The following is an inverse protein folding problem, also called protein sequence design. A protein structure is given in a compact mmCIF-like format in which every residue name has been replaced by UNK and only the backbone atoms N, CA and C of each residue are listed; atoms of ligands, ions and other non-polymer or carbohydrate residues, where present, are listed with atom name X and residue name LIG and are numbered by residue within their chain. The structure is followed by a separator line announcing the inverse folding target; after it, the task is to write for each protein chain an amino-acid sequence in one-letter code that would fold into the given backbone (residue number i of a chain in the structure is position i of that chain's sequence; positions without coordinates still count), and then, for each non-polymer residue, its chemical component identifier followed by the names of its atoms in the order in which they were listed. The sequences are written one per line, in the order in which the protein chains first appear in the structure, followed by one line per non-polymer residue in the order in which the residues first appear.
data_IF_365621920810
#
_entry.id   IF_365621920810
#
_cell.length_a   1.000
_cell.length_b   1.000
_cell.length_c   1.000
_cell.angle_alpha   90.00
_cell.angle_beta   90.00
_cell.angle_gamma   90.00
#
_symmetry.space_group_name_H-M   'P 1'
#
loop_
_entity.id
_entity.type
_entity.pdbx_description
1 polymer ?
#
# COMPACT_ATOMS: atom_id res chain seq x y z
N UNK A 1 16.01 2.51 -77.26
CA UNK A 1 16.64 1.62 -77.75
C UNK A 1 17.73 0.59 -77.04
N UNK A 2 18.05 -0.58 -76.73
CA UNK A 2 18.47 -1.06 -75.57
C UNK A 2 20.01 -2.12 -75.92
N UNK A 3 20.80 -1.83 -75.04
CA UNK A 3 21.47 -3.19 -74.98
C UNK A 3 20.88 -3.81 -73.23
N UNK A 4 19.72 -4.74 -73.20
CA UNK A 4 20.09 -6.11 -73.43
C UNK A 4 20.82 -7.09 -72.23
N UNK A 5 20.72 -7.85 -71.14
CA UNK A 5 21.35 -7.97 -70.52
C UNK A 5 22.10 -8.87 -70.38
N UNK A 6 23.58 -9.25 -69.55
CA UNK A 6 24.49 -10.17 -69.00
C UNK A 6 23.82 -11.24 -68.29
N UNK A 7 23.69 -12.06 -68.93
CA UNK A 7 22.97 -13.70 -67.84
C UNK A 7 24.67 -13.91 -66.74
N UNK A 8 24.45 -13.89 -65.40
CA UNK A 8 25.03 -14.46 -64.24
C UNK A 8 24.85 -15.72 -64.01
N UNK A 9 25.31 -16.55 -63.98
CA UNK A 9 25.49 -18.07 -63.31
C UNK A 9 25.19 -18.20 -61.57
N UNK A 10 24.90 -19.66 -61.86
CA UNK A 10 23.71 -19.48 -61.12
C UNK A 10 24.91 -20.26 -59.68
N UNK A 11 24.82 -19.80 -58.38
CA UNK A 11 25.78 -20.06 -57.17
C UNK A 11 25.52 -21.81 -57.13
N UNK A 12 26.37 -23.01 -56.83
CA UNK A 12 26.29 -24.35 -56.48
C UNK A 12 25.46 -24.51 -55.08
N UNK A 13 24.43 -25.28 -54.94
CA UNK A 13 23.28 -25.55 -53.97
C UNK A 13 24.53 -26.68 -52.98
N UNK A 14 24.19 -25.86 -51.81
CA UNK A 14 24.68 -26.71 -50.74
C UNK A 14 24.27 -28.35 -50.21
N UNK A 15 25.70 -28.75 -49.60
CA UNK A 15 25.55 -30.12 -49.66
C UNK A 15 24.35 -30.60 -48.63
N UNK A 16 23.62 -31.72 -48.83
CA UNK A 16 22.86 -32.61 -48.16
C UNK A 16 23.76 -33.38 -47.33
N UNK A 17 23.60 -32.65 -45.66
CA UNK A 17 23.68 -33.61 -44.46
C UNK A 17 22.63 -35.19 -44.23
N UNK A 18 22.80 -36.87 -44.31
CA UNK A 18 21.95 -37.38 -44.50
C UNK A 18 21.15 -37.64 -43.03
N UNK A 19 19.96 -37.73 -42.70
CA UNK A 19 19.27 -38.05 -41.56
C UNK A 19 20.08 -39.73 -40.61
N UNK A 20 20.26 -39.06 -39.32
CA UNK A 20 20.68 -40.48 -38.57
C UNK A 20 19.67 -41.09 -38.27
N UNK A 21 19.05 -42.46 -37.98
CA UNK A 21 17.88 -42.83 -37.68
C UNK A 21 17.35 -42.59 -35.65
N UNK A 22 16.01 -42.63 -35.41
CA UNK A 22 15.26 -42.53 -34.17
C UNK A 22 15.73 -44.24 -34.11
N UNK A 23 15.87 -44.44 -32.58
CA UNK A 23 15.04 -45.57 -31.58
C UNK A 23 13.56 -45.54 -30.84
N UNK A 24 12.78 -45.71 -31.39
CA UNK A 24 11.20 -46.14 -30.74
C UNK A 24 11.54 -45.96 -29.48
N UNK A 25 9.90 -45.23 -29.14
CA UNK A 25 9.60 -45.14 -27.36
C UNK A 25 8.91 -46.69 -27.50
N UNK A 26 9.30 -47.51 -26.29
CA UNK A 26 8.45 -48.57 -25.67
C UNK A 26 8.03 -48.20 -24.34
N UNK A 27 7.00 -48.37 -23.25
CA UNK A 27 5.91 -47.68 -22.26
C UNK A 27 6.71 -48.50 -21.33
N UNK A 28 6.74 -48.34 -20.11
CA UNK A 28 6.65 -48.99 -18.90
C UNK A 28 6.45 -48.08 -17.66
N UNK A 29 4.96 -48.50 -17.28
CA UNK A 29 4.73 -47.77 -16.41
C UNK A 29 4.99 -47.41 -14.64
N UNK A 30 4.49 -46.54 -14.12
CA UNK A 30 5.38 -46.05 -13.15
C UNK A 30 4.27 -46.83 -11.60
N UNK A 31 5.14 -47.84 -10.66
CA UNK A 31 4.49 -48.19 -9.60
C UNK A 31 3.64 -47.28 -8.90
N UNK A 32 3.27 -47.91 -7.75
CA UNK A 32 1.91 -46.87 -7.22
C UNK A 32 2.78 -45.77 -6.07
N UNK A 33 1.87 -44.58 -6.00
CA UNK A 33 2.21 -43.58 -5.04
C UNK A 33 2.18 -43.98 -3.58
N UNK A 34 2.92 -43.91 -2.59
CA UNK A 34 2.65 -44.23 -1.40
C UNK A 34 2.78 -42.76 -0.83
N UNK A 35 1.05 -42.77 0.24
CA UNK A 35 0.77 -41.58 0.51
C UNK A 35 1.68 -40.68 1.51
N UNK A 36 1.81 -39.43 1.07
CA UNK A 36 2.63 -38.31 1.99
C UNK A 36 2.14 -38.08 3.34
N UNK A 37 2.81 -38.71 4.61
CA UNK A 37 2.77 -38.26 5.77
C UNK A 37 2.49 -36.61 6.29
N UNK A 38 1.38 -36.80 7.01
CA UNK A 38 0.29 -35.67 7.35
C UNK A 38 1.59 -34.98 8.24
N UNK A 39 1.94 -33.48 7.35
CA UNK A 39 2.41 -32.34 8.34
C UNK A 39 1.12 -31.74 8.95
N UNK A 40 1.07 -31.22 10.75
CA UNK A 40 0.35 -30.34 11.27
C UNK A 40 -0.33 -29.32 10.61
N UNK A 41 -1.49 -28.91 10.36
CA UNK A 41 -2.08 -28.03 10.18
C UNK A 41 -1.60 -26.86 11.11
N UNK A 42 -0.98 -26.08 10.44
CA UNK A 42 -0.73 -24.31 11.19
C UNK A 42 -2.09 -23.36 10.83
N UNK A 43 -2.67 -22.88 11.71
CA UNK A 43 -3.70 -22.25 11.56
C UNK A 43 -3.70 -20.76 11.41
N UNK A 44 -3.93 -19.57 10.24
CA UNK A 44 -3.81 -18.63 10.20
C UNK A 44 -4.22 -18.04 11.13
N UNK A 45 -3.52 -17.19 12.44
CA UNK A 45 -4.05 -16.51 13.56
C UNK A 45 -2.82 -15.93 14.01
N UNK A 46 -1.51 -16.08 14.05
CA UNK A 46 -0.79 -15.47 14.95
C UNK A 46 0.07 -14.25 14.46
N UNK A 47 0.05 -14.20 13.66
CA UNK A 47 0.92 -12.72 13.49
C UNK A 47 0.38 -11.59 13.65
N UNK A 48 -1.45 -11.37 13.87
CA UNK A 48 -1.52 -10.22 14.37
C UNK A 48 -0.97 -9.90 15.60
N UNK A 49 -1.03 -11.35 16.84
CA UNK A 49 -1.04 -10.59 18.23
C UNK A 49 -0.09 -10.50 18.95
N UNK A 50 1.77 -10.87 17.78
CA UNK A 50 2.63 -10.38 18.33
C UNK A 50 3.25 -8.49 18.09
N UNK A 51 2.21 -7.92 17.39
CA UNK A 51 2.33 -6.30 16.57
C UNK A 51 1.64 -5.89 17.95
N UNK A 52 0.48 -6.61 18.12
CA UNK A 52 0.02 -5.84 19.65
C UNK A 52 0.39 -5.84 21.33
N UNK A 53 1.20 -6.71 21.43
CA UNK A 53 1.94 -7.05 22.65
C UNK A 53 2.88 -5.79 22.23
N UNK A 54 3.58 -5.41 21.50
CA UNK A 54 4.93 -4.79 21.59
C UNK A 54 4.29 -3.38 21.93
N UNK A 55 2.97 -2.91 21.57
CA UNK A 55 2.65 -1.67 21.58
C UNK A 55 2.14 -0.95 23.19
N UNK A 56 1.48 -2.26 23.41
CA UNK A 56 1.19 -2.51 25.44
C UNK A 56 2.55 -2.08 26.54
N UNK A 57 3.72 -2.38 25.87
CA UNK A 57 4.93 -1.93 26.34
C UNK A 57 5.17 -1.31 26.70
N UNK A 58 5.66 -0.05 25.77
CA UNK A 58 5.81 1.54 25.90
C UNK A 58 4.91 2.54 25.86
N UNK A 59 4.54 2.91 27.24
CA UNK A 59 3.80 3.92 27.52
C UNK A 59 4.16 5.09 26.99
N UNK A 60 3.20 5.53 26.22
CA UNK A 60 3.55 6.75 25.49
C UNK A 60 2.05 7.45 25.35
N UNK A 61 1.53 7.99 26.43
CA UNK A 61 0.19 8.85 26.14
C UNK A 61 0.51 10.06 25.27
N UNK A 62 -0.62 10.42 24.64
CA UNK A 62 -0.38 12.01 24.74
C UNK A 62 -0.69 12.89 25.62
N UNK A 63 0.24 14.56 26.02
CA UNK A 63 -0.30 15.26 27.17
C UNK A 63 -0.61 16.14 26.50
N UNK A 64 -1.47 17.11 26.01
CA UNK A 64 -1.84 18.58 25.70
C UNK A 64 -1.18 19.49 26.89
N UNK A 65 -0.47 20.61 26.25
CA UNK A 65 -0.02 21.38 26.76
C UNK A 65 -0.66 22.78 27.00
N UNK A 66 -0.82 23.33 28.49
CA UNK A 66 -0.41 24.44 29.10
C UNK A 66 -1.87 25.24 29.58
N UNK A 67 -1.65 25.89 31.16
CA UNK A 67 -1.43 26.71 31.70
C UNK A 67 -1.19 26.74 33.19
N UNK A 68 -1.15 28.51 33.63
CA UNK A 68 -0.47 28.75 34.48
C UNK A 68 0.84 29.19 34.73
N UNK A 69 2.05 29.95 35.06
CA UNK A 69 1.80 31.28 35.15
C UNK A 69 2.82 32.00 35.93
N UNK A 70 3.80 32.81 35.43
CA UNK A 70 4.49 33.73 36.11
C UNK A 70 5.43 33.62 37.63
N UNK A 71 6.57 34.35 37.56
CA UNK A 71 7.28 35.28 37.00
C UNK A 71 8.71 35.81 36.70
N UNK A 72 8.92 36.74 35.94
CA UNK A 72 10.38 37.04 36.04
C UNK A 72 10.29 38.81 35.84
N UNK A 73 11.90 39.19 36.45
CA UNK A 73 11.59 40.75 37.10
C UNK A 73 12.06 41.48 35.65
N UNK A 74 11.83 43.11 36.64
CA UNK A 74 11.42 44.18 35.65
C UNK A 74 12.83 45.24 34.91
N UNK A 75 12.93 45.87 34.24
CA UNK A 75 13.55 47.27 33.99
C UNK A 75 13.33 48.13 33.42
N UNK A 76 12.78 49.13 33.31
CA UNK A 76 12.82 50.66 32.71
C UNK A 76 12.42 50.90 31.11
N UNK A 77 11.61 51.80 31.28
CA UNK A 77 11.30 52.22 29.73
C UNK A 77 11.96 53.45 29.76
N UNK A 78 11.72 54.80 28.48
CA UNK A 78 11.33 55.55 28.40
C UNK A 78 10.21 56.01 27.71
N UNK A 79 9.45 56.99 28.07
CA UNK A 79 8.00 57.74 27.25
C UNK A 79 7.81 58.80 26.76
N UNK A 80 7.21 59.40 26.18
CA UNK A 80 5.87 59.70 25.43
C UNK A 80 5.54 60.14 24.10
N UNK A 81 4.95 59.65 23.23
CA UNK A 81 4.30 61.06 22.20
C UNK A 81 2.66 60.71 21.46
N UNK A 82 1.72 61.24 21.25
CA UNK A 82 0.97 60.91 21.87
C UNK A 82 -0.43 60.36 21.46
N UNK A 83 -1.27 59.78 22.27
CA UNK A 83 -2.56 59.13 21.26
C UNK A 83 -3.48 59.96 20.55
N UNK A 84 -4.16 58.88 19.69
CA UNK A 84 -5.20 59.63 19.24
C UNK A 84 -6.83 58.86 19.58
N UNK A 85 -7.93 60.24 19.58
CA UNK A 85 -8.88 59.86 20.26
C UNK A 85 -9.58 58.65 19.74
N UNK A 86 -10.10 58.29 20.78
CA UNK A 86 -11.38 57.11 20.70
C UNK A 86 -12.66 57.57 20.25
N UNK A 87 -12.42 56.52 18.90
CA UNK A 87 -13.85 56.96 18.19
C UNK A 87 -15.46 55.96 19.04
N UNK A 88 -16.55 56.12 19.42
CA UNK A 88 -17.22 55.53 20.00
C UNK A 88 -17.60 54.26 19.16
N UNK A 89 -17.60 53.30 20.24
CA UNK A 89 -18.48 52.11 19.85
C UNK A 89 -19.65 52.49 19.77
N UNK A 90 -20.63 51.66 18.89
CA UNK A 90 -22.09 51.51 18.59
C UNK A 90 -22.71 50.43 19.08
N UNK A 91 -24.28 50.57 19.99
CA UNK A 91 -24.28 49.88 21.47
C UNK A 91 -25.06 48.46 20.72
N UNK A 92 -24.54 47.59 22.11
CA UNK A 92 -25.01 46.16 21.86
C UNK A 92 -26.57 46.27 21.66
N UNK A 93 -26.50 45.49 20.68
CA UNK A 93 -28.05 44.52 20.21
C UNK A 93 -28.22 43.68 21.32
N UNK A 94 -29.71 43.69 21.78
CA UNK A 94 -30.12 43.01 22.89
C UNK A 94 -30.26 41.64 22.68
N UNK A 95 -29.94 40.47 23.73
CA UNK A 95 -29.99 39.43 23.61
C UNK A 95 -31.23 38.47 22.75
N UNK A 96 -30.99 38.29 21.24
CA UNK A 96 -32.40 37.52 20.59
C UNK A 96 -31.63 36.24 21.04
N UNK A 97 -33.17 35.82 21.22
CA UNK A 97 -33.78 34.43 21.65
C UNK A 97 -33.06 33.47 20.13
N UNK A 98 -32.39 32.41 20.82
CA UNK A 98 -31.89 31.40 20.03
C UNK A 98 -33.24 30.75 19.50
N UNK A 99 -33.43 30.57 17.93
CA UNK A 99 -34.09 29.88 17.61
C UNK A 99 -34.21 28.12 17.38
N UNK A 100 -35.27 27.71 18.50
CA UNK A 100 -35.27 26.57 18.42
C UNK A 100 -35.26 25.90 17.03
N UNK A 101 -34.74 24.62 17.37
CA UNK A 101 -34.36 23.94 16.56
C UNK A 101 -35.73 23.79 15.75
N UNK A 102 -36.01 23.94 14.52
CA UNK A 102 -37.04 23.47 13.73
C UNK A 102 -37.18 21.86 13.43
N UNK A 103 -38.30 21.48 13.16
CA UNK A 103 -38.22 19.92 12.95
C UNK A 103 -37.86 19.88 11.41
N UNK A 104 -36.72 19.43 11.46
CA UNK A 104 -36.30 18.66 9.97
C UNK A 104 -37.89 18.18 9.23
N UNK A 105 -38.22 18.95 8.36
CA UNK A 105 -39.56 18.72 7.38
C UNK A 105 -39.43 17.08 7.10
N UNK A 106 -39.93 16.01 7.67
CA UNK A 106 -39.81 14.81 6.92
C UNK A 106 -40.51 14.69 5.39
N UNK A 107 -39.29 14.34 4.74
CA UNK A 107 -39.76 15.09 3.10
C UNK A 107 -40.90 14.01 2.81
N UNK A 108 -41.90 14.54 2.24
CA UNK A 108 -43.16 14.02 1.86
C UNK A 108 -42.90 12.53 1.75
N UNK A 109 -43.29 11.58 1.61
CA UNK A 109 -42.84 10.23 0.93
C UNK A 109 -43.36 10.44 -0.19
N UNK A 110 -42.57 9.89 -1.66
CA UNK A 110 -43.11 9.96 -2.81
C UNK A 110 -43.23 8.91 -2.71
N UNK A 111 -44.40 8.59 -3.29
CA UNK A 111 -45.53 7.89 -3.30
C UNK A 111 -44.69 6.65 -4.59
N UNK A 112 -44.29 7.10 -5.60
CA UNK A 112 -43.56 6.05 -6.40
C UNK A 112 -42.49 5.76 -6.38
N UNK A 113 -41.53 6.18 -5.59
CA UNK A 113 -40.28 5.30 -4.40
C UNK A 113 -41.08 4.53 -3.60
N UNK A 114 -42.09 4.77 -2.58
CA UNK A 114 -42.68 3.52 -1.85
C UNK A 114 -43.48 2.24 -2.52
N UNK A 115 -44.40 2.54 -3.67
CA UNK A 115 -44.62 1.45 -4.98
C UNK A 115 -43.64 1.17 -5.32
N UNK A 116 -42.44 2.00 -5.99
CA UNK A 116 -41.08 0.69 -6.05
C UNK A 116 -40.22 -0.12 -5.09
N UNK A 117 -40.51 0.54 -3.60
CA UNK A 117 -39.96 -0.45 -3.09
C UNK A 117 -40.65 -1.69 -2.86
N UNK A 118 -42.08 -1.52 -2.93
CA UNK A 118 -42.84 -2.70 -1.79
C UNK A 118 -42.42 -3.76 -3.34
N UNK A 119 -42.56 -3.47 -4.57
CA UNK A 119 -42.16 -4.22 -5.73
C UNK A 119 -41.25 -4.87 -5.19
N UNK A 120 -39.65 -4.59 -5.22
CA UNK A 120 -38.47 -4.84 -5.01
C UNK A 120 -38.44 -6.09 -3.71
N UNK A 121 -39.44 -5.85 -2.41
CA UNK A 121 -39.53 -6.77 -1.19
C UNK A 121 -40.27 -7.73 -1.61
N UNK A 122 -41.60 -7.89 -2.55
CA UNK A 122 -42.64 -8.99 -2.98
C UNK A 122 -41.76 -10.00 -3.78
N UNK A 123 -40.85 -9.02 -4.97
CA UNK A 123 -40.38 -10.10 -5.52
C UNK A 123 -38.64 -10.58 -4.86
N UNK A 124 -38.50 -10.44 -3.52
CA UNK A 124 -37.46 -11.30 -2.85
C UNK A 124 -35.96 -10.63 -3.12
N UNK A 125 -36.01 -9.26 -4.34
CA UNK A 125 -34.72 -9.07 -4.42
C UNK A 125 -34.12 -8.47 -3.43
N UNK A 126 -34.89 -7.19 -2.78
CA UNK A 126 -33.47 -6.85 -1.14
C UNK A 126 -33.69 -6.93 -0.33
N UNK A 127 -32.98 -6.75 0.87
CA UNK A 127 -33.13 -6.89 2.19
C UNK A 127 -33.38 -5.89 2.38
N UNK A 128 -32.92 -4.44 1.72
CA UNK A 128 -32.95 -3.00 2.90
C UNK A 128 -33.22 -2.26 1.58
N UNK A 129 -34.08 -1.13 1.47
CA UNK A 129 -34.83 -0.46 0.48
C UNK A 129 -35.10 0.76 0.84
N UNK A 130 -34.32 1.99 0.72
CA UNK A 130 -34.54 3.33 1.14
C UNK A 130 -34.70 4.47 0.08
N UNK A 131 -34.98 5.55 1.11
CA UNK A 131 -34.95 6.91 -0.05
C UNK A 131 -33.45 7.42 0.24
N UNK A 132 -32.75 7.32 -1.52
CA UNK A 132 -31.40 7.75 -1.18
C UNK A 132 -31.42 9.23 -0.84
N UNK A 133 -32.44 10.51 -0.96
CA UNK A 133 -32.16 11.55 -1.00
C UNK A 133 -31.89 12.59 -2.15
N UNK A 134 -31.59 11.55 -3.36
CA UNK A 134 -31.52 12.35 -4.44
C UNK A 134 -32.48 12.04 -5.35
N UNK A 135 -33.53 11.54 -4.83
CA UNK A 135 -34.74 11.52 -5.94
C UNK A 135 -34.74 9.89 -6.38
N UNK A 136 -34.03 8.97 -6.28
CA UNK A 136 -33.58 8.00 -6.13
C UNK A 136 -33.43 6.92 -5.32
N UNK A 137 -33.59 5.49 -5.66
CA UNK A 137 -33.75 4.75 -4.18
C UNK A 137 -32.07 4.33 -3.76
N UNK A 138 -31.48 4.36 -2.54
CA UNK A 138 -30.59 3.11 -2.42
C UNK A 138 -31.23 1.74 -1.99
N UNK A 139 -30.73 0.76 -2.34
CA UNK A 139 -30.95 -0.83 -2.55
C UNK A 139 -29.78 -1.30 -2.55
N UNK A 140 -30.01 -2.67 -0.88
CA UNK A 140 -29.06 -3.54 -0.73
C UNK A 140 -29.72 -4.87 -1.10
N UNK A 141 -29.17 -5.54 -2.51
CA UNK A 141 -29.49 -6.91 -2.67
C UNK A 141 -29.47 -7.81 -1.86
N UNK A 142 -30.17 -9.33 -2.08
CA UNK A 142 -30.02 -9.95 -0.85
C UNK A 142 -29.09 -10.68 -1.31
N UNK A 143 -28.08 -11.27 -0.74
CA UNK A 143 -26.69 -12.19 -1.36
C UNK A 143 -27.27 -13.46 -1.93
N UNK A 144 -28.30 -13.81 -2.00
CA UNK A 144 -28.85 -15.24 -2.46
C UNK A 144 -29.19 -15.06 -3.95
N UNK A 145 -29.50 -13.71 -4.40
CA UNK A 145 -29.80 -13.35 -5.81
C UNK A 145 -29.34 -13.86 -6.82
N UNK A 146 -28.96 -14.36 -7.89
CA UNK A 146 -28.41 -14.34 -9.38
C UNK A 146 -28.51 -13.77 -10.03
N UNK A 147 -29.36 -12.83 -10.25
CA UNK A 147 -29.83 -12.22 -11.49
C UNK A 147 -29.99 -10.33 -11.06
N UNK A 148 -29.80 -9.18 -11.92
CA UNK A 148 -29.84 -8.61 -11.62
C UNK A 148 -31.17 -7.69 -12.60
N UNK A 149 -31.41 -8.57 -13.29
CA UNK A 149 -32.90 -8.34 -14.36
C UNK A 149 -34.01 -7.89 -13.70
N UNK A 150 -34.68 -7.98 -12.83
CA UNK A 150 -35.39 -7.90 -11.47
C UNK A 150 -35.51 -6.21 -11.06
N UNK A 151 -34.10 -5.66 -11.00
CA UNK A 151 -33.94 -4.55 -10.63
C UNK A 151 -33.74 -3.57 -11.53
N UNK A 152 -34.35 -4.12 -12.92
CA UNK A 152 -34.32 -2.92 -14.63
C UNK A 152 -35.54 -2.47 -14.56
N UNK A 153 -35.57 -0.65 -14.80
CA UNK A 153 -35.94 0.29 -14.78
C UNK A 153 -36.83 1.08 -13.30
N UNK A 154 -36.15 0.49 -12.20
CA UNK A 154 -36.10 0.99 -10.97
C UNK A 154 -35.14 2.23 -10.43
N UNK A 155 -35.46 3.71 -10.54
CA UNK A 155 -35.00 4.96 -9.97
C UNK A 155 -33.56 4.58 -9.11
N UNK A 156 -33.05 3.69 -9.20
CA UNK A 156 -31.41 3.19 -8.06
C UNK A 156 -30.73 4.25 -8.28
N UNK A 157 -29.92 4.84 -7.31
CA UNK A 157 -28.94 6.19 -7.50
C UNK A 157 -28.18 5.51 -6.89
N UNK A 158 -28.33 4.74 -5.34
CA UNK A 158 -27.27 3.75 -4.68
C UNK A 158 -27.63 2.40 -4.81
N UNK A 159 -26.60 1.41 -5.19
CA UNK A 159 -26.75 0.30 -5.33
C UNK A 159 -25.50 -0.60 -4.62
N UNK A 160 -26.15 -1.70 -3.43
CA UNK A 160 -25.47 -2.00 -2.67
C UNK A 160 -25.19 -4.06 -2.97
N UNK A 161 -24.32 -4.67 -3.43
CA UNK A 161 -24.15 -5.76 -3.72
C UNK A 161 -23.08 -6.49 -2.60
N UNK A 162 -22.64 -6.05 -1.70
CA UNK A 162 -22.05 -6.51 -0.69
C UNK A 162 -22.13 -8.15 -0.89
N UNK A 163 -21.56 -8.86 -0.97
CA UNK A 163 -21.83 -10.68 -0.61
C UNK A 163 -22.14 -11.67 -1.49
N UNK A 164 -23.10 -10.30 -3.02
CA UNK A 164 -23.43 -10.98 -3.70
C UNK A 164 -22.91 -12.08 -4.58
N UNK A 165 -22.21 -13.20 -4.07
CA UNK A 165 -21.20 -14.44 -4.23
C UNK A 165 -21.40 -14.60 -6.12
N UNK A 166 -22.71 -14.38 -6.61
CA UNK A 166 -23.32 -15.45 -7.29
C UNK A 166 -23.48 -14.21 -8.37
N UNK A 167 -23.30 -13.35 -8.58
CA UNK A 167 -24.11 -12.16 -9.50
C UNK A 167 -22.46 -11.87 -10.89
N UNK A 168 -22.87 -12.65 -11.72
CA UNK A 168 -21.53 -12.59 -12.46
C UNK A 168 -21.99 -11.38 -14.18
N UNK A 169 -23.11 -10.97 -14.41
CA UNK A 169 -23.56 -10.27 -14.81
C UNK A 169 -24.41 -8.76 -14.39
N UNK A 170 -23.18 -7.65 -15.17
CA UNK A 170 -23.79 -5.96 -14.79
C UNK A 170 -24.51 -5.82 -15.88
N UNK A 171 -25.05 -6.34 -16.98
CA UNK A 171 -25.96 -5.53 -18.17
C UNK A 171 -27.24 -5.25 -17.69
N UNK A 172 -28.09 -5.43 -16.55
CA UNK A 172 -29.03 -5.18 -16.23
C UNK A 172 -28.89 -3.85 -15.43
N UNK A 173 -27.38 -3.36 -15.61
CA UNK A 173 -27.27 -1.85 -14.73
C UNK A 173 -27.03 -1.00 -15.90
N UNK A 174 -27.51 -1.67 -17.82
CA UNK A 174 -26.62 -0.48 -18.27
C UNK A 174 -28.16 0.98 -18.38
N UNK A 175 -27.65 1.93 -18.57
CA UNK A 175 -28.46 2.88 -18.52
C UNK A 175 -29.43 2.90 -17.53
N UNK A 176 -28.83 2.58 -15.96
CA UNK A 176 -29.51 3.07 -15.01
C UNK A 176 -28.45 4.71 -14.38
N UNK A 177 -29.49 5.08 -13.45
CA UNK A 177 -28.94 5.85 -12.60
C UNK A 177 -27.89 5.96 -11.36
N UNK A 178 -27.15 4.65 -11.47
CA UNK A 178 -26.65 4.86 -10.45
C UNK A 178 -25.29 5.33 -10.42
N UNK A 179 -25.30 6.20 -9.32
CA UNK A 179 -24.04 7.05 -8.63
C UNK A 179 -23.19 6.26 -7.97
N UNK A 180 -23.58 5.46 -6.81
CA UNK A 180 -22.49 4.71 -5.93
C UNK A 180 -22.62 2.95 -6.07
N UNK A 181 -22.21 1.93 -6.54
CA UNK A 181 -22.05 1.07 -6.59
C UNK A 181 -20.87 0.06 -5.73
N UNK A 182 -21.41 -0.76 -4.97
CA UNK A 182 -20.70 -1.90 -3.76
C UNK A 182 -20.79 -3.11 -4.79
N UNK A 183 -19.54 -3.54 -5.21
CA UNK A 183 -19.74 -4.90 -5.78
C UNK A 183 -18.48 -5.70 -4.72
N UNK A 184 -18.76 -5.49 -3.39
CA UNK A 184 -17.27 -5.76 -2.83
C UNK A 184 -17.86 -7.40 -2.21
N UNK A 185 -17.31 -8.32 -2.53
CA UNK A 185 -17.03 -9.70 -2.52
C UNK A 185 -17.89 -10.44 -3.31
N UNK A 186 -18.48 -9.90 -4.41
CA UNK A 186 -18.79 -9.93 -5.96
C UNK A 186 -17.58 -10.95 -7.03
N UNK A 187 -17.78 -12.43 -6.34
CA UNK A 187 -16.28 -13.28 -6.87
C UNK A 187 -16.41 -13.33 -8.28
N UNK A 188 -17.35 -13.89 -8.69
CA UNK A 188 -18.03 -14.44 -9.93
C UNK A 188 -18.12 -13.17 -10.91
N UNK A 189 -17.76 -11.85 -10.89
CA UNK A 189 -17.92 -10.39 -12.11
C UNK A 189 -16.69 -10.71 -12.62
N UNK A 190 -16.38 -11.29 -13.57
CA UNK A 190 -15.05 -11.18 -14.82
C UNK A 190 -15.00 -9.75 -15.49
N UNK A 191 -16.06 -8.85 -15.61
CA UNK A 191 -16.11 -8.07 -16.59
C UNK A 191 -17.02 -6.67 -15.95
N UNK A 192 -16.80 -5.80 -15.94
CA UNK A 192 -17.68 -4.13 -15.94
C UNK A 192 -18.61 -3.81 -17.42
N UNK A 193 -18.88 -4.88 -18.01
CA UNK A 193 -19.39 -4.48 -19.12
C UNK A 193 -20.82 -4.13 -18.45
N UNK A 194 -21.73 -3.36 -18.77
CA UNK A 194 -22.95 -2.79 -18.22
C UNK A 194 -22.86 -1.62 -17.68
N UNK A 195 -21.47 -1.46 -17.08
CA UNK A 195 -21.42 0.05 -16.28
C UNK A 195 -21.09 1.28 -17.16
N UNK A 196 -21.02 1.20 -18.46
CA UNK A 196 -20.43 2.12 -19.30
C UNK A 196 -21.29 3.80 -18.97
N UNK A 197 -22.82 3.29 -19.30
CA UNK A 197 -23.63 4.54 -18.97
C UNK A 197 -24.17 4.83 -17.54
N UNK A 198 -23.49 4.36 -16.49
CA UNK A 198 -23.94 4.62 -15.07
C UNK A 198 -23.25 5.66 -15.37
N UNK A 199 -23.62 6.89 -14.54
CA UNK A 199 -23.32 8.04 -14.27
C UNK A 199 -22.59 8.03 -12.79
N UNK A 200 -21.58 6.96 -12.50
CA UNK A 200 -20.60 6.36 -11.62
C UNK A 200 -19.87 7.76 -11.12
N UNK A 201 -19.77 7.46 -9.72
CA UNK A 201 -18.95 8.91 -9.09
C UNK A 201 -18.15 8.07 -7.62
N UNK A 202 -18.54 7.01 -6.95
CA UNK A 202 -17.65 5.91 -6.57
C UNK A 202 -18.12 4.36 -6.85
N UNK A 203 -17.53 3.51 -6.89
CA UNK A 203 -17.40 2.00 -7.37
C UNK A 203 -16.65 1.12 -6.40
N UNK A 204 -16.98 0.52 -5.64
CA UNK A 204 -15.80 -0.43 -4.86
C UNK A 204 -15.95 -2.18 -5.41
N UNK A 205 -14.84 -2.54 -5.93
CA UNK A 205 -14.65 -3.57 -6.78
C UNK A 205 -13.75 -4.62 -5.45
N UNK A 206 -13.77 -3.97 -4.53
CA UNK A 206 -13.36 -5.16 -3.61
C UNK A 206 -13.40 -6.85 -3.13
N UNK A 207 -12.73 -7.54 -3.72
CA UNK A 207 -12.85 -8.95 -3.43
C UNK A 207 -13.53 -9.33 -5.14
N UNK A 208 -13.43 -8.56 -5.65
CA UNK A 208 -13.74 -8.83 -7.31
C UNK A 208 -12.55 -9.94 -7.95
N UNK A 209 -12.89 -11.06 -7.39
CA UNK A 209 -11.07 -11.34 -7.73
C UNK A 209 -11.29 -11.89 -9.09
N UNK A 210 -12.00 -12.27 -9.35
CA UNK A 210 -12.37 -13.23 -11.10
C UNK A 210 -12.43 -12.09 -11.80
N UNK A 211 -12.39 -10.80 -11.61
CA UNK A 211 -12.23 -9.61 -12.28
C UNK A 211 -11.30 -9.18 -13.63
N UNK A 212 -11.01 -10.01 -14.76
CA UNK A 212 -10.09 -9.97 -15.52
C UNK A 212 -9.74 -8.84 -16.88
N UNK A 213 -8.38 -8.66 -17.55
CA UNK A 213 -7.92 -7.74 -17.77
C UNK A 213 -7.66 -5.92 -17.89
N UNK A 214 -9.01 -5.09 -18.13
CA UNK A 214 -9.03 -4.00 -17.79
C UNK A 214 -10.35 -3.64 -17.15
N UNK A 215 -10.19 -2.22 -16.90
CA UNK A 215 -11.18 -1.13 -16.17
C UNK A 215 -11.49 -0.74 -17.61
N UNK A 216 -11.66 -1.02 -19.15
CA UNK A 216 -12.59 -0.29 -20.12
C UNK A 216 -13.75 0.26 -19.91
N UNK A 217 -14.73 -0.37 -19.15
CA UNK A 217 -16.26 0.23 -19.32
C UNK A 217 -15.87 1.24 -17.73
N UNK A 218 -14.79 1.83 -17.07
CA UNK A 218 -14.88 3.00 -16.68
C UNK A 218 -14.14 4.09 -17.47
N UNK A 219 -14.02 3.88 -18.26
CA UNK A 219 -13.57 4.99 -19.33
C UNK A 219 -14.05 6.43 -19.50
N UNK A 220 -13.20 7.40 -19.29
CA UNK A 220 -13.79 8.61 -19.35
C UNK A 220 -14.85 9.07 -17.80
N UNK A 221 -15.33 8.48 -17.29
CA UNK A 221 -15.69 8.32 -15.89
C UNK A 221 -14.78 9.39 -14.96
N UNK A 222 -15.54 9.95 -13.62
CA UNK A 222 -14.75 11.31 -12.95
C UNK A 222 -14.95 10.25 -12.08
N UNK A 223 -14.68 9.39 -11.04
CA UNK A 223 -14.84 8.70 -10.38
C UNK A 223 -14.11 9.64 -9.18
N UNK A 224 -14.91 9.71 -8.32
CA UNK A 224 -13.86 10.51 -6.85
C UNK A 224 -13.45 9.26 -5.80
N UNK A 225 -14.44 7.97 -5.77
CA UNK A 225 -13.68 6.78 -4.78
C UNK A 225 -13.70 5.28 -5.49
N UNK A 226 -12.97 4.83 -5.74
CA UNK A 226 -12.48 3.33 -6.76
C UNK A 226 -11.69 2.83 -5.42
N UNK A 227 -12.30 1.35 -5.11
CA UNK A 227 -11.68 0.73 -4.25
C UNK A 227 -11.30 -0.81 -4.93
N UNK A 228 -10.14 -1.00 -5.04
CA UNK A 228 -10.07 -2.14 -6.16
C UNK A 228 -9.09 -3.66 -5.26
N UNK A 229 -9.36 -3.31 -3.90
CA UNK A 229 -8.66 -4.36 -3.04
C UNK A 229 -8.78 -6.00 -3.47
N UNK A 230 -8.15 -6.49 -3.31
CA UNK A 230 -7.93 -8.15 -4.11
C UNK A 230 -8.66 -8.59 -5.13
N UNK A 231 -8.74 -7.76 -6.57
CA UNK A 231 -8.62 -8.31 -7.49
C UNK A 231 -7.89 -8.78 -7.90
N UNK A 232 -7.55 -10.12 -7.45
CA UNK A 232 -6.07 -11.00 -7.74
C UNK A 232 -6.21 -11.34 -9.61
N UNK A 233 -6.91 -11.63 -10.16
CA UNK A 233 -6.83 -11.62 -11.21
C UNK A 233 -6.80 -10.55 -12.53
N UNK A 234 -6.94 -8.79 -12.17
CA UNK A 234 -6.79 -7.76 -12.56
C UNK A 234 -5.29 -7.99 -13.32
N UNK A 235 -4.97 -7.50 -14.31
CA UNK A 235 -4.28 -7.60 -14.95
C UNK A 235 -3.29 -5.66 -15.30
N UNK A 236 -4.69 -5.20 -15.83
CA UNK A 236 -4.41 -3.71 -16.27
C UNK A 236 -5.30 -2.61 -15.69
N UNK A 237 -5.07 -1.67 -15.35
CA UNK A 237 -5.42 -0.44 -14.98
C UNK A 237 -6.03 0.26 -16.16
N UNK A 238 -5.94 -0.43 -17.53
CA UNK A 238 -6.98 1.03 -18.70
C UNK A 238 -8.24 0.94 -18.68
N UNK A 239 -8.79 2.40 -18.92
CA UNK A 239 -10.33 2.38 -17.95
C UNK A 239 -9.89 3.90 -16.97
N UNK A 240 -9.13 3.69 -16.59
CA UNK A 240 -8.94 4.86 -15.27
C UNK A 240 -7.93 6.13 -15.43
N UNK A 241 -7.98 6.44 -16.42
CA UNK A 241 -6.39 7.18 -16.87
C UNK A 241 -7.30 8.68 -16.77
N UNK A 242 -6.35 9.35 -16.00
CA UNK A 242 -6.92 11.03 -15.75
C UNK A 242 -7.65 11.24 -14.77
N UNK A 243 -8.55 10.22 -13.96
CA UNK A 243 -9.51 10.28 -12.86
C UNK A 243 -9.02 11.12 -12.02
N UNK A 244 -10.02 11.71 -10.85
CA UNK A 244 -10.15 12.95 -10.32
C UNK A 244 -9.50 11.96 -8.61
N UNK A 245 -9.24 10.54 -8.98
CA UNK A 245 -8.65 10.05 -7.59
C UNK A 245 -7.65 10.81 -6.55
N UNK A 246 -8.14 11.23 -5.42
CA UNK A 246 -6.57 11.65 -4.35
C UNK A 246 -6.37 9.96 -4.18
N UNK A 247 -6.74 8.99 -3.38
CA UNK A 247 -6.38 7.84 -3.03
C UNK A 247 -6.77 6.77 -3.96
N UNK A 248 -5.92 5.87 -4.07
CA UNK A 248 -6.33 4.70 -4.48
C UNK A 248 -5.76 3.16 -3.83
N UNK A 249 -6.72 2.20 -3.36
CA UNK A 249 -6.09 1.12 -3.31
C UNK A 249 -6.10 -0.26 -4.33
N UNK A 250 -5.62 -0.66 -4.61
CA UNK A 250 -4.36 -2.11 -5.29
C UNK A 250 -4.33 -2.93 -4.72
N UNK A 251 -3.93 -2.94 -3.36
CA UNK A 251 -3.59 -3.70 -2.40
C UNK A 251 -4.30 -5.51 -2.93
N UNK A 252 -3.51 -6.58 -3.22
CA UNK A 252 -3.25 -7.95 -3.59
C UNK A 252 -4.27 -7.96 -4.74
N UNK A 253 -3.91 -6.96 -5.92
CA UNK A 253 -3.95 -7.09 -7.28
C UNK A 253 -2.18 -8.16 -7.75
N UNK A 254 -2.93 -9.40 -7.53
CA UNK A 254 -1.80 -10.07 -7.51
C UNK A 254 -1.13 -10.79 -9.26
N UNK A 255 -1.84 -10.11 -10.37
CA UNK A 255 -1.88 -10.31 -11.30
C UNK A 255 -1.29 -9.17 -12.04
N UNK A 256 -1.71 -7.85 -11.30
CA UNK A 256 -0.94 -6.56 -12.16
C UNK A 256 0.01 -6.49 -12.27
N UNK A 257 0.61 -6.50 -13.72
CA UNK A 257 2.31 -6.03 -14.08
C UNK A 257 2.57 -4.45 -14.02
N UNK A 258 1.85 -3.34 -14.44
CA UNK A 258 1.98 -2.61 -14.84
C UNK A 258 1.53 -1.17 -14.16
N UNK A 259 1.28 -0.12 -13.57
CA UNK A 259 0.80 1.01 -12.84
C UNK A 259 1.02 2.31 -14.15
N UNK A 260 1.19 1.93 -15.61
CA UNK A 260 1.56 3.18 -16.12
C UNK A 260 0.25 3.94 -16.43
N UNK A 261 -0.76 3.53 -15.90
CA UNK A 261 -2.40 4.42 -16.27
C UNK A 261 -2.13 5.01 -15.17
N UNK A 262 -1.71 5.38 -14.38
CA UNK A 262 -1.53 6.22 -13.11
C UNK A 262 -0.86 7.47 -13.11
N UNK A 263 -0.33 7.64 -14.54
CA UNK A 263 1.11 8.68 -14.36
C UNK A 263 -0.07 10.06 -14.62
N UNK A 264 0.62 11.57 -13.96
CA UNK A 264 -0.13 12.19 -13.78
C UNK A 264 -1.71 12.34 -13.04
N UNK A 265 -2.03 11.47 -12.32
CA UNK A 265 -3.21 11.45 -11.53
C UNK A 265 -3.01 12.21 -10.23
N UNK A 266 -3.66 12.61 -9.84
CA UNK A 266 -3.35 13.31 -8.46
C UNK A 266 -3.56 12.76 -7.01
N UNK A 267 -2.83 11.39 -7.08
CA UNK A 267 -3.04 10.72 -6.21
C UNK A 267 -2.14 10.85 -4.94
N UNK A 268 -2.64 11.30 -3.50
CA UNK A 268 -1.53 11.46 -2.50
C UNK A 268 -1.10 10.34 -1.86
N UNK A 269 -2.34 9.24 -1.73
CA UNK A 269 -2.22 8.19 -0.97
C UNK A 269 -2.27 6.54 -2.28
N UNK A 270 -1.40 5.94 -2.29
CA UNK A 270 -1.18 4.55 -2.80
C UNK A 270 -0.92 3.35 -2.42
N UNK A 271 -1.76 2.21 -2.14
CA UNK A 271 -1.40 0.92 -1.89
C UNK A 271 -1.48 -0.01 -2.92
N UNK A 272 -0.16 -0.89 -3.30
CA UNK A 272 0.18 -1.89 -3.89
C UNK A 272 0.35 -3.03 -3.22
N UNK A 273 0.56 -3.09 -2.11
CA UNK A 273 0.79 -4.26 -0.79
C UNK A 273 0.00 -5.78 -1.89
N UNK A 274 1.21 -6.27 -1.78
CA UNK A 274 1.53 -7.47 -2.56
C UNK A 274 0.79 -7.74 -4.11
N UNK A 275 1.00 -7.09 -4.16
CA UNK A 275 1.03 -7.04 -5.99
C UNK A 275 2.02 -7.40 -6.44
N UNK A 276 2.70 -8.97 -6.56
CA UNK A 276 3.58 -10.17 -6.74
C UNK A 276 3.93 -10.17 -7.78
N UNK A 277 2.90 -9.94 -8.93
CA UNK A 277 3.98 -9.44 -10.40
C UNK A 277 4.01 -8.26 -10.99
N UNK A 278 3.95 -7.26 -10.31
CA UNK A 278 4.18 -5.81 -10.26
C UNK A 278 5.49 -5.76 -10.48
N UNK A 279 5.84 -4.85 -11.88
CA UNK A 279 7.65 -5.19 -12.33
C UNK A 279 8.34 -3.99 -12.44
N UNK A 280 7.33 -3.03 -12.42
CA UNK A 280 7.60 -1.23 -12.94
C UNK A 280 6.91 -0.53 -12.19
N UNK A 281 7.56 0.69 -11.35
CA UNK A 281 7.07 1.87 -11.26
C UNK A 281 7.03 3.35 -11.49
N UNK A 282 7.21 2.93 -12.75
CA UNK A 282 7.55 4.24 -13.63
C UNK A 282 6.26 5.11 -13.94
N UNK A 283 5.08 4.66 -13.91
CA UNK A 283 4.17 5.32 -13.64
C UNK A 283 4.02 6.46 -12.27
N UNK A 284 4.41 6.13 -11.37
CA UNK A 284 4.69 7.23 -10.23
C UNK A 284 5.59 8.56 -10.58
N UNK A 285 6.63 8.63 -11.72
CA UNK A 285 7.23 9.58 -11.70
C UNK A 285 6.22 10.79 -11.44
N UNK A 286 6.81 11.95 -10.50
CA UNK A 286 6.78 13.17 -10.51
C UNK A 286 4.97 13.52 -9.98
N UNK A 287 4.63 11.89 -9.13
CA UNK A 287 3.20 12.43 -8.77
C UNK A 287 3.05 12.76 -6.99
N UNK A 288 2.24 14.00 -6.79
CA UNK A 288 2.19 14.37 -5.46
C UNK A 288 2.21 13.29 -4.25
N UNK A 289 2.54 11.94 -4.18
CA UNK A 289 2.78 11.48 -3.30
C UNK A 289 3.30 11.75 -2.17
N UNK A 290 2.30 11.17 -1.05
CA UNK A 290 2.69 11.27 0.33
C UNK A 290 2.96 9.79 1.37
N UNK A 291 2.14 9.34 0.79
CA UNK A 291 1.83 7.76 1.27
C UNK A 291 2.39 6.56 -0.10
N UNK A 292 3.06 6.12 0.14
CA UNK A 292 3.14 4.09 -0.49
C UNK A 292 3.76 3.32 -0.15
N UNK A 293 2.34 2.22 -0.40
CA UNK A 293 2.47 1.11 0.10
C UNK A 293 3.13 0.05 -1.17
N UNK A 294 4.63 -0.35 -0.99
CA UNK A 294 4.86 -1.24 -2.24
C UNK A 294 5.12 -3.10 -1.09
N UNK A 295 4.61 -3.38 -0.01
CA UNK A 295 4.98 -4.51 0.67
C UNK A 295 4.41 -5.70 0.02
N UNK A 296 5.63 -6.70 -0.28
CA UNK A 296 4.96 -7.71 -1.22
C UNK A 296 4.69 -7.65 -2.55
N UNK A 297 5.63 -6.53 -2.98
CA UNK A 297 5.99 -6.35 -4.63
C UNK A 297 6.84 -7.41 -4.99
N UNK A 298 6.61 -8.91 -4.66
CA UNK A 298 8.01 -9.42 -5.53
C UNK A 298 8.33 -9.53 -6.49
N UNK A 299 8.09 -8.99 -7.73
CA UNK A 299 8.64 -8.43 -8.93
C UNK A 299 9.27 -7.01 -9.18
N UNK A 300 9.46 -6.31 -7.94
CA UNK A 300 9.84 -5.17 -8.07
C UNK A 300 11.33 -4.99 -8.30
N UNK A 301 12.04 -4.76 -9.16
CA UNK A 301 13.76 -4.89 -9.32
C UNK A 301 14.24 -3.22 -8.74
N UNK A 302 13.53 -2.35 -9.24
CA UNK A 302 13.98 -0.88 -8.46
C UNK A 302 12.69 0.03 -8.30
N UNK A 303 13.46 0.82 -6.81
CA UNK A 303 12.94 2.17 -6.65
C UNK A 303 13.18 3.62 -7.15
N UNK A 304 14.01 3.60 -8.54
CA UNK A 304 14.24 4.52 -8.74
C UNK A 304 13.30 5.85 -9.26
N UNK A 305 12.17 4.93 -10.04
CA UNK A 305 10.86 5.96 -10.10
C UNK A 305 10.34 6.80 -8.72
N UNK A 306 10.98 6.45 -7.77
CA UNK A 306 10.04 7.08 -6.47
C UNK A 306 11.27 8.47 -6.32
N UNK A 307 12.02 8.57 -7.06
CA UNK A 307 12.83 9.69 -6.95
C UNK A 307 12.56 10.94 -6.65
N UNK A 308 12.54 11.90 -5.76
CA UNK A 308 12.38 13.15 -5.55
C UNK A 308 10.32 12.84 -5.15
N UNK A 309 10.21 11.93 -5.31
CA UNK A 309 8.12 12.15 -4.54
C UNK A 309 8.70 12.85 -2.93
N UNK A 310 7.08 13.61 -2.53
CA UNK A 310 7.25 14.24 -1.34
C UNK A 310 6.54 12.56 -0.49
N UNK A 311 7.19 11.87 -0.50
CA UNK A 311 6.84 10.78 0.02
C UNK A 311 7.54 11.03 1.77
N UNK A 312 6.09 10.84 2.63
CA UNK A 312 6.74 10.81 4.02
C UNK A 312 6.37 9.43 4.75
N UNK A 313 5.48 8.52 4.50
CA UNK A 313 5.64 6.93 4.53
C UNK A 313 5.39 6.18 2.86
N UNK A 314 6.60 5.16 3.44
CA UNK A 314 6.99 4.11 2.26
C UNK A 314 6.90 2.78 3.54
N UNK A 315 6.39 2.07 2.78
CA UNK A 315 6.13 0.46 3.31
C UNK A 315 6.46 -0.08 2.08
N UNK A 316 7.92 -0.86 1.92
CA UNK A 316 8.66 -1.44 1.25
C UNK A 316 9.03 -3.39 1.62
N UNK A 317 8.01 -3.51 2.94
CA UNK A 317 8.78 -4.94 2.90
C UNK A 317 7.87 -6.09 2.46
N UNK A 318 8.92 -7.04 2.62
CA UNK A 318 8.74 -8.15 1.69
C UNK A 318 9.10 -8.05 -0.16
N UNK A 319 9.46 -6.73 -0.37
CA UNK A 319 10.29 -6.75 -1.48
C UNK A 319 11.15 -7.76 -2.00
N UNK A 320 11.15 -9.11 -2.53
CA UNK A 320 11.63 -9.88 -2.31
C UNK A 320 12.79 -10.04 -3.52
N UNK A 321 12.86 -9.07 -4.55
CA UNK A 321 13.79 -9.12 -5.72
C UNK A 321 14.70 -8.04 -5.83
N UNK A 322 14.08 -6.90 -5.13
CA UNK A 322 14.97 -5.25 -4.92
C UNK A 322 16.28 -5.84 -4.38
N UNK A 323 17.29 -4.95 -5.62
CA UNK A 323 18.78 -5.55 -5.38
C UNK A 323 19.27 -3.78 -4.87
N UNK A 324 18.56 -3.13 -4.43
CA UNK A 324 19.19 -1.71 -3.97
C UNK A 324 18.08 -0.84 -3.80
N UNK A 325 18.91 0.35 -3.02
CA UNK A 325 17.72 1.36 -2.78
C UNK A 325 17.52 2.51 -3.53
N UNK A 326 18.34 2.59 -4.44
CA UNK A 326 18.77 3.82 -5.33
C UNK A 326 17.52 4.16 -5.84
N UNK A 327 17.21 5.45 -5.37
CA UNK A 327 16.09 5.99 -5.74
C UNK A 327 15.57 6.74 -4.45
N UNK A 328 15.66 5.84 -3.03
CA UNK A 328 15.40 6.59 -1.90
C UNK A 328 15.84 7.63 -1.61
N UNK A 329 16.93 8.52 -2.33
CA UNK A 329 18.14 9.32 -1.59
C UNK A 329 17.51 10.88 -1.22
N UNK A 330 17.64 11.10 -0.18
CA UNK A 330 16.78 12.59 0.10
C UNK A 330 15.46 12.92 0.56
N UNK A 331 14.90 11.45 0.42
CA UNK A 331 13.30 11.65 0.58
C UNK A 331 13.29 11.78 2.43
N UNK A 332 11.95 12.53 2.37
CA UNK A 332 11.78 13.12 3.63
C UNK A 332 11.46 11.49 4.62
N UNK A 333 11.91 10.51 4.46
CA UNK A 333 11.32 9.34 5.73
C UNK A 333 11.98 9.33 6.57
N UNK A 334 11.09 9.35 7.99
CA UNK A 334 11.56 9.29 9.35
C UNK A 334 11.92 7.75 10.04
N UNK A 335 10.77 6.66 9.10
CA UNK A 335 10.86 5.33 9.61
C UNK A 335 10.93 4.47 7.99
N UNK A 336 11.72 3.54 8.22
CA UNK A 336 11.87 2.49 6.69
C UNK A 336 11.79 1.08 7.62
N UNK A 337 10.94 0.32 6.87
CA UNK A 337 11.26 -1.35 7.07
C UNK A 337 11.35 -1.93 6.09
N UNK A 338 12.70 -2.38 6.11
CA UNK A 338 13.39 -3.31 4.46
C UNK A 338 12.86 -5.05 5.14
N UNK A 339 12.60 -5.27 6.08
CA UNK A 339 12.30 -6.68 6.18
C UNK A 339 11.85 -7.58 5.33
N UNK A 340 12.45 -8.76 4.46
CA UNK A 340 12.49 -9.66 3.74
C UNK A 340 11.90 -9.29 2.74
N UNK A 341 13.40 -7.84 2.63
CA UNK A 341 14.05 -7.55 1.20
C UNK A 341 15.18 -8.24 1.31
N UNK A 342 15.10 -10.13 0.79
CA UNK A 342 16.18 -10.95 0.63
C UNK A 342 17.35 -10.79 -0.52
N UNK A 343 16.77 -9.94 -1.19
CA UNK A 343 17.81 -9.69 -2.59
C UNK A 343 18.72 -8.33 -2.65
N UNK A 344 18.43 -7.59 -1.23
CA UNK A 344 19.23 -6.39 -1.08
C UNK A 344 20.21 -6.68 -1.13
N UNK A 345 21.14 -6.20 -1.42
CA UNK A 345 22.86 -6.52 -1.76
C UNK A 345 24.02 -5.74 -1.68
N UNK A 346 24.77 -5.89 -1.07
CA UNK A 346 25.68 -4.95 -0.75
C UNK A 346 25.45 -3.87 0.44
N UNK A 347 25.35 -2.71 0.75
CA UNK A 347 24.95 -1.78 0.91
C UNK A 347 23.69 -1.02 1.84
N UNK A 348 23.66 0.46 2.35
CA UNK A 348 22.70 0.80 2.29
C UNK A 348 22.88 2.18 1.83
N UNK A 349 23.75 2.44 0.87
CA UNK A 349 23.80 3.77 0.44
C UNK A 349 22.81 4.49 -0.24
N UNK A 350 21.56 3.78 -0.51
CA UNK A 350 20.63 4.64 -0.89
C UNK A 350 20.26 5.63 0.40
N UNK A 351 20.50 5.40 1.32
CA UNK A 351 19.71 5.89 2.48
C UNK A 351 20.78 6.66 3.08
N UNK A 352 21.76 7.20 2.80
CA UNK A 352 23.21 7.89 2.77
C UNK A 352 22.28 9.36 2.86
N UNK A 353 22.36 10.12 4.47
CA UNK A 353 22.22 11.69 4.20
C UNK A 353 20.09 11.76 4.93
N UNK A 354 19.21 10.49 4.64
CA UNK A 354 18.00 10.54 5.34
C UNK A 354 17.91 11.09 6.39
N UNK A 355 16.29 11.83 6.55
CA UNK A 355 15.63 11.76 7.99
C UNK A 355 15.75 10.60 8.55
N UNK A 356 16.13 9.09 8.49
CA UNK A 356 16.06 8.03 9.57
C UNK A 356 16.29 8.11 10.87
N UNK A 357 14.88 7.93 11.67
CA UNK A 357 15.16 7.83 13.23
C UNK A 357 14.65 6.31 13.64
N UNK A 358 14.37 5.53 12.56
CA UNK A 358 14.14 4.42 13.19
C UNK A 358 14.23 3.21 11.99
N UNK A 359 14.88 2.55 11.62
CA UNK A 359 15.39 1.32 10.66
C UNK A 359 14.78 -0.24 11.05
N UNK A 360 14.14 -0.56 10.16
CA UNK A 360 14.07 -2.28 10.60
C UNK A 360 14.48 -3.15 9.19
N UNK A 361 15.81 -4.23 9.65
CA UNK A 361 16.31 -5.05 8.79
C UNK A 361 15.94 -6.14 9.30
N UNK A 362 15.10 -7.29 8.64
CA UNK A 362 14.74 -8.77 9.00
C UNK A 362 14.82 -9.40 8.09
N UNK A 363 15.50 -10.69 8.11
CA UNK A 363 15.67 -11.12 6.69
C UNK A 363 16.70 -10.69 5.53
N UNK A 364 17.18 -9.57 5.31
CA UNK A 364 17.93 -9.31 4.54
C UNK A 364 19.11 -10.03 4.07
N UNK A 365 19.18 -11.12 3.93
CA UNK A 365 20.09 -12.40 3.81
C UNK A 365 20.98 -11.85 2.72
N UNK A 366 21.00 -11.02 1.82
CA UNK A 366 22.05 -10.56 0.89
C UNK A 366 22.76 -9.36 1.32
N UNK A 367 22.14 -8.42 2.43
CA UNK A 367 23.00 -7.46 2.51
C UNK A 367 23.96 -8.14 3.08
N UNK A 368 25.54 -7.22 3.01
CA UNK A 368 26.69 -7.56 3.23
C UNK A 368 27.26 -6.63 4.20
N UNK A 369 27.13 -5.09 4.54
CA UNK A 369 27.46 -4.12 5.15
C UNK A 369 26.54 -2.72 5.73
N UNK A 370 26.42 -2.09 6.41
CA UNK A 370 25.54 -0.83 6.98
C UNK A 370 26.18 0.40 6.56
N UNK A 371 26.96 0.61 5.88
CA UNK A 371 27.59 1.80 5.10
C UNK A 371 26.47 2.30 4.58
N UNK A 372 26.48 3.66 4.43
CA UNK A 372 25.22 4.41 4.16
C UNK A 372 24.44 4.67 5.24
N UNK A 373 24.39 4.62 6.13
CA UNK A 373 23.55 5.06 7.58
C UNK A 373 24.08 6.27 7.59
N UNK A 374 25.24 6.60 7.86
CA UNK A 374 26.33 7.71 7.77
C UNK A 374 24.99 9.09 7.36
N UNK A 375 25.14 9.86 8.41
CA UNK A 375 24.03 11.43 8.33
C UNK A 375 22.41 10.97 8.67
N UNK A 376 22.21 9.69 9.19
CA UNK A 376 20.79 9.73 9.61
C UNK A 376 20.40 10.23 11.35
N UNK A 377 19.74 10.97 11.31
CA UNK A 377 19.60 11.02 13.01
C UNK A 377 18.93 9.57 13.80
N UNK A 378 19.61 8.06 13.38
CA UNK A 378 18.96 7.21 13.67
C UNK A 378 18.94 6.71 15.02
N UNK A 379 17.87 6.54 16.07
CA UNK A 379 17.83 6.56 17.41
C UNK A 379 17.40 5.05 17.61
N UNK A 380 16.93 4.42 16.49
CA UNK A 380 16.85 2.88 16.95
C UNK A 380 17.07 2.35 15.20
N UNK A 381 17.56 1.24 15.59
CA UNK A 381 18.08 0.33 15.05
C UNK A 381 17.65 -1.41 14.87
N UNK A 382 16.89 -1.88 14.67
CA UNK A 382 16.43 -3.72 14.37
C UNK A 382 17.20 -4.22 13.40
N UNK A 383 18.28 -5.43 13.64
CA UNK A 383 18.57 -6.10 12.74
C UNK A 383 18.59 -7.58 13.26
N UNK A 384 17.64 -8.52 12.44
CA UNK A 384 17.07 -9.78 12.96
C UNK A 384 17.00 -10.57 11.57
N UNK A 385 17.95 -11.97 11.52
CA UNK A 385 17.90 -12.88 10.94
C UNK A 385 18.74 -12.48 9.58
N UNK A 386 19.70 -11.31 9.55
CA UNK A 386 20.66 -10.58 8.48
C UNK A 386 21.85 -11.59 8.03
N UNK A 387 21.98 -12.86 7.47
CA UNK A 387 22.61 -13.73 7.68
C UNK A 387 24.06 -13.78 7.03
N UNK A 388 24.17 -12.57 6.19
CA UNK A 388 25.60 -12.53 5.16
C UNK A 388 26.42 -10.89 5.99
N UNK A 389 25.15 -9.98 6.86
CA UNK A 389 25.86 -9.18 7.16
C UNK A 389 26.89 -9.12 8.16
N UNK A 390 28.21 -8.68 7.64
CA UNK A 390 29.27 -9.12 8.39
C UNK A 390 30.22 -7.76 8.93
N UNK A 391 30.97 -7.54 9.08
CA UNK A 391 32.10 -6.59 9.97
C UNK A 391 31.78 -6.07 11.28
N UNK A 392 32.37 -5.05 11.72
CA UNK A 392 32.14 -4.87 12.66
C UNK A 392 31.66 -4.01 13.72
N UNK A 393 30.63 -2.90 12.71
CA UNK A 393 29.51 -1.78 13.17
C UNK A 393 30.55 -1.12 13.14
N UNK A 394 31.44 -0.41 12.60
CA UNK A 394 32.36 0.92 12.67
C UNK A 394 31.41 1.67 12.07
N UNK A 395 30.41 0.80 10.93
CA UNK A 395 29.39 1.71 10.07
C UNK A 395 28.39 2.53 10.81
N UNK A 396 28.17 2.48 12.14
CA UNK A 396 27.18 2.79 13.13
C UNK A 396 27.66 3.78 13.59
N UNK A 397 29.07 4.34 14.21
CA UNK A 397 30.02 5.05 14.02
C UNK A 397 29.26 6.83 14.11
N UNK A 398 29.25 7.46 15.33
CA UNK A 398 28.93 8.82 15.09
C UNK A 398 27.15 9.11 15.09
N UNK A 399 26.44 7.86 15.00
CA UNK A 399 25.04 7.24 15.06
C UNK A 399 24.40 8.36 16.54
N UNK A 400 22.79 9.24 16.39
CA UNK A 400 22.50 9.04 17.72
C UNK A 400 22.15 8.10 18.36
N UNK A 401 22.02 6.59 18.57
CA UNK A 401 21.84 5.37 18.08
C UNK A 401 21.22 5.25 19.92
N UNK A 402 20.08 5.16 20.11
CA UNK A 402 20.09 4.70 21.55
C UNK A 402 19.51 3.29 22.07
N UNK A 403 18.86 2.67 20.64
CA UNK A 403 18.21 1.30 20.89
C UNK A 403 19.22 0.85 19.84
N UNK A 404 20.22 -0.19 19.87
CA UNK A 404 20.17 -1.13 18.88
C UNK A 404 19.89 -2.97 19.42
N UNK A 405 18.71 -3.50 18.56
CA UNK A 405 18.46 -5.41 18.33
C UNK A 405 19.00 -5.64 17.67
N UNK A 406 19.84 -6.79 17.97
CA UNK A 406 20.53 -7.68 16.70
C UNK A 406 20.29 -9.06 17.13
N UNK A 407 19.59 -9.84 16.24
CA UNK A 407 18.97 -11.15 16.44
C UNK A 407 19.58 -11.84 15.60
N UNK A 408 19.86 -13.56 15.59
CA UNK A 408 20.21 -14.07 14.87
C UNK A 408 20.99 -13.67 13.78
N UNK A 409 22.18 -12.61 13.92
CA UNK A 409 22.72 -12.35 13.35
C UNK A 409 24.61 -13.20 13.14
N UNK A 410 24.21 -14.19 12.28
CA UNK A 410 25.26 -14.91 13.02
C UNK A 410 27.07 -14.70 12.53
N UNK A 411 26.96 -13.48 11.80
CA UNK A 411 28.32 -12.98 10.95
C UNK A 411 28.73 -11.95 11.24
N UNK A 412 28.20 -11.36 12.39
CA UNK A 412 28.18 -10.32 12.53
C UNK A 412 29.73 -10.59 14.05
N UNK A 413 30.79 -10.57 14.16
CA UNK A 413 32.22 -10.42 15.08
C UNK A 413 32.56 -9.48 16.05
N UNK A 414 32.15 -8.64 15.78
CA UNK A 414 32.84 -7.14 16.56
C UNK A 414 31.58 -6.08 16.98
N UNK A 415 32.06 -5.32 17.92
CA UNK A 415 31.05 -4.17 18.36
C UNK A 415 31.52 -3.21 18.30
N UNK A 416 32.83 -3.15 17.42
CA UNK A 416 33.81 -1.73 17.07
C UNK A 416 32.86 -0.86 16.53
N UNK A 417 32.52 0.10 17.01
CA UNK A 417 31.68 0.99 16.11
C UNK A 417 30.38 1.85 17.50
N UNK A 418 30.72 0.93 18.80
CA UNK A 418 29.73 1.42 19.67
C UNK A 418 30.26 2.10 20.47
N UNK A 419 31.61 2.08 20.87
CA UNK A 419 32.22 3.15 22.12
C UNK A 419 31.66 4.02 22.50
N UNK A 420 31.56 5.01 21.23
CA UNK A 420 31.10 6.53 21.35
C UNK A 420 29.70 7.14 21.30
N UNK A 421 28.94 5.99 20.92
CA UNK A 421 27.39 6.15 20.70
C UNK A 421 26.16 5.79 21.60
N UNK A 422 25.08 7.02 21.70
CA UNK A 422 24.56 6.87 23.40
C UNK A 422 23.50 5.96 23.82
N UNK A 423 24.02 4.59 23.43
CA UNK A 423 23.16 3.31 23.53
C UNK A 423 23.06 3.07 24.78
N UNK A 424 21.39 3.17 25.19
CA UNK A 424 20.72 2.99 26.19
C UNK A 424 20.26 1.45 26.71
N UNK A 425 20.22 0.59 25.85
CA UNK A 425 19.45 -0.46 25.50
C UNK A 425 20.09 -1.15 24.47
N UNK A 426 20.81 -2.49 24.73
CA UNK A 426 21.86 -3.22 23.29
C UNK A 426 20.96 -4.93 23.61
N UNK A 427 20.30 -5.11 22.33
CA UNK A 427 19.97 -6.46 22.40
C UNK A 427 20.81 -7.16 21.50
N UNK A 428 21.24 -8.71 22.16
CA UNK A 428 22.02 -9.90 21.66
C UNK A 428 21.23 -10.91 21.60
N UNK A 429 20.86 -11.23 21.06
CA UNK A 429 19.62 -13.25 20.84
C UNK A 429 20.61 -13.46 19.30
N UNK A 430 21.27 -14.68 19.67
CA UNK A 430 21.72 -15.26 18.99
C UNK A 430 22.95 -14.97 17.73
N UNK A 431 23.87 -13.85 18.78
CA UNK A 431 24.55 -13.29 17.89
C UNK A 431 26.13 -14.14 18.39
N UNK A 432 26.23 -15.50 17.67
CA UNK A 432 27.62 -16.71 18.22
C UNK A 432 28.72 -15.74 18.14
N UNK A 433 28.98 -14.98 16.92
CA UNK A 433 30.40 -14.90 16.91
C UNK A 433 30.40 -13.49 17.67
N UNK A 434 29.53 -12.63 18.33
CA UNK A 434 29.83 -11.67 19.07
C UNK A 434 30.78 -11.85 20.50
N UNK A 435 32.14 -12.87 21.31
CA UNK A 435 32.18 -13.39 22.11
C UNK A 435 32.73 -12.15 22.89
N UNK A 436 33.17 -10.54 22.25
CA UNK A 436 33.87 -9.83 23.21
C UNK A 436 32.72 -8.43 23.30
N UNK A 437 32.50 -7.88 24.24
CA UNK A 437 31.99 -6.99 24.68
C UNK A 437 32.61 -5.75 25.70
N UNK A 438 33.64 -5.82 25.54
CA UNK A 438 34.78 -5.05 25.71
C UNK A 438 34.09 -3.00 24.82
N UNK A 439 34.08 -3.38 23.76
CA UNK A 439 33.43 -2.44 23.02
C UNK A 439 32.45 -1.25 23.86
N UNK A 440 31.94 -2.25 24.48
CA UNK A 440 30.25 -1.39 25.27
C UNK A 440 30.34 -1.21 26.81
N UNK A 441 31.35 -1.86 27.49
CA UNK A 441 31.58 -1.66 28.91
C UNK A 441 31.72 -0.30 29.28
N UNK A 442 32.39 0.66 28.41
CA UNK A 442 32.66 2.08 29.06
C UNK A 442 30.93 2.92 28.89
N UNK A 443 30.26 2.55 28.19
CA UNK A 443 29.30 3.08 28.02
C UNK A 443 27.82 3.11 29.32
N UNK A 444 27.95 4.70 29.59
CA UNK A 444 26.98 4.89 31.56
C UNK A 444 25.58 4.61 30.68
N UNK A 445 25.19 3.60 31.91
CA UNK A 445 23.92 3.47 31.89
C UNK A 445 23.25 2.33 30.65
N UNK A 446 23.99 1.79 29.94
CA UNK A 446 23.40 0.67 28.81
C UNK A 446 23.05 -0.75 29.96
N UNK A 447 21.89 -1.01 29.25
CA UNK A 447 20.98 -2.57 29.47
C UNK A 447 21.97 -3.00 28.81
N UNK A 448 22.29 -4.13 28.79
CA UNK A 448 22.74 -5.28 27.98
C UNK A 448 21.94 -6.62 28.16
N UNK A 449 20.95 -7.13 27.12
CA UNK A 449 20.14 -7.95 27.41
C UNK A 449 21.00 -9.27 26.49
N UNK A 450 21.61 -10.50 26.97
CA UNK A 450 22.01 -11.45 26.12
C UNK A 450 21.58 -12.88 25.75
N UNK A 451 20.88 -13.33 25.27
CA UNK A 451 20.41 -14.31 25.11
C UNK A 451 20.73 -15.71 24.08
N UNK A 452 21.72 -16.36 23.93
CA UNK A 452 22.25 -16.96 23.12
C UNK A 452 21.09 -18.04 22.87
#
# INVERSE_FOLDING_TARGET
IAPVPVRAEPEPAPVAVEPTPEPALAALEPAPAKPPSAQPAEEPGTAKRFFNNVKKAVGLGPKDPAAASTPAPEAAQPSPTPAPTPIAKPPRPAPTTKPEPQPVAKVAPNPQLETSRRQMFERKIATAVEDAGDGGLAVRVDPAVKSLDPIKNFPITRLDLTGCVRISDLLPLHGTAVRWLSLNGCKDIESLKGLELCPLTQLDLTGCVSLEKDLSSLKGKALTDLRLVTCEHLTSLAGIEGMPLSILDLSGCRRLQSIVQLQGMPLSHLWLAKCSRLTSLDGLVGMPLVELDISGCDSVVSVAPLRGLPLTRLKIDACKRLPSLDGLQGMPLTELDLSRCSSLKGDLSGLQGMRLTRLVLMRCDRLSSLAGLTGNPLVSLEITSCENLTGDLSDLAGLPLTQLFLRDCPSIGSLNGLQKLPIKRLILAGCKRITDLSPVRDIPGIEVVRSD
#
